data_IF_558832449207
#
_entry.id   IF_558832449207
#
_cell.length_a   1.000
_cell.length_b   1.000
_cell.length_c   1.000
_cell.angle_alpha   90.00
_cell.angle_beta   90.00
_cell.angle_gamma   90.00
#
_symmetry.space_group_name_H-M   'P 1'
#
loop_
_entity.id
_entity.type
_entity.pdbx_description
1 polymer ?
#
# COMPACT_ATOMS: atom_id res chain seq x y z
N UNK A 1 8.83 8.87 -18.73
CA UNK A 1 8.65 9.07 -17.33
C UNK A 1 7.29 10.19 -17.09
N UNK A 2 7.02 10.66 -17.90
CA UNK A 2 5.24 11.03 -18.02
C UNK A 2 4.38 10.04 -17.83
N UNK A 3 4.38 8.14 -18.43
CA UNK A 3 3.77 7.44 -18.40
C UNK A 3 3.76 6.79 -17.36
N UNK A 4 4.83 6.54 -16.44
CA UNK A 4 4.84 6.27 -15.52
C UNK A 4 4.01 6.83 -14.24
N UNK A 5 4.46 8.46 -14.00
CA UNK A 5 3.63 9.34 -13.13
C UNK A 5 2.19 8.99 -13.21
N UNK A 6 1.88 8.79 -14.51
CA UNK A 6 0.11 9.14 -15.37
C UNK A 6 -0.17 7.47 -14.69
N UNK A 7 0.35 6.50 -14.40
CA UNK A 7 -0.18 5.25 -14.34
C UNK A 7 0.19 4.98 -12.43
N UNK A 8 0.91 5.61 -12.23
CA UNK A 8 1.24 6.08 -10.11
C UNK A 8 -0.47 6.21 -9.58
N UNK A 9 -0.36 7.73 -10.48
CA UNK A 9 -1.50 8.48 -9.85
C UNK A 9 -3.02 7.58 -10.35
N UNK A 10 -2.70 7.15 -11.09
CA UNK A 10 -4.13 6.25 -11.50
C UNK A 10 -4.16 5.41 -10.77
N UNK A 11 -3.36 4.54 -10.30
CA UNK A 11 -3.07 3.49 -9.19
C UNK A 11 -3.15 3.71 -7.58
N UNK A 12 -2.98 5.11 -7.64
CA UNK A 12 -3.28 5.25 -6.07
C UNK A 12 -4.43 5.72 -6.24
N UNK A 13 -5.04 6.68 -7.28
CA UNK A 13 -6.82 7.08 -7.13
C UNK A 13 -7.66 5.55 -6.90
N UNK A 14 -7.20 4.73 -7.37
CA UNK A 14 -7.62 3.55 -7.52
C UNK A 14 -8.01 2.85 -6.47
N UNK A 15 -7.25 2.94 -5.33
CA UNK A 15 -7.09 2.02 -4.23
C UNK A 15 -8.00 3.27 -2.95
N UNK A 16 -7.96 4.91 -3.37
CA UNK A 16 -9.09 5.19 -2.50
C UNK A 16 -10.53 5.16 -3.01
N UNK A 17 -10.58 5.09 -3.86
CA UNK A 17 -11.51 4.71 -4.54
C UNK A 17 -13.03 3.07 -4.28
N UNK A 18 -11.70 2.28 -3.15
CA UNK A 18 -12.58 1.84 -3.21
C UNK A 18 -12.05 1.11 -1.83
N UNK A 19 -13.51 0.96 -0.72
CA UNK A 19 -13.74 0.40 0.53
C UNK A 19 -12.58 -0.46 1.02
N UNK A 20 -11.92 -1.51 0.33
CA UNK A 20 -10.90 -1.78 1.29
C UNK A 20 -9.50 -1.00 2.02
N UNK A 21 -9.54 -0.11 0.94
CA UNK A 21 -8.21 0.56 1.72
C UNK A 21 -8.58 1.52 2.56
N UNK A 22 -9.57 2.14 3.16
CA UNK A 22 -9.69 2.65 4.15
C UNK A 22 -10.11 1.75 5.12
N UNK A 23 -10.48 0.39 5.06
CA UNK A 23 -10.56 -0.55 6.39
C UNK A 23 -9.16 -0.80 6.57
N UNK A 24 -8.41 -1.21 5.46
CA UNK A 24 -6.92 -1.59 6.12
C UNK A 24 -6.46 -0.11 6.64
N UNK A 25 -6.53 1.05 6.40
CA UNK A 25 -6.28 2.18 6.73
C UNK A 25 -5.94 2.68 8.50
N UNK A 26 -8.12 2.25 8.59
CA UNK A 26 -8.55 2.20 9.68
C UNK A 26 -7.85 1.00 10.46
N UNK A 27 -7.78 -0.17 10.39
CA UNK A 27 -7.26 -1.07 10.94
C UNK A 27 -5.78 -1.30 11.65
N UNK A 28 -5.22 -0.83 10.21
CA UNK A 28 -3.72 -0.18 10.77
C UNK A 28 -3.22 0.85 11.74
N UNK A 29 -4.01 2.17 11.61
CA UNK A 29 -3.79 3.05 12.67
C UNK A 29 -4.57 2.63 14.16
N UNK A 30 -5.63 2.05 14.37
CA UNK A 30 -5.87 1.64 15.75
C UNK A 30 -5.13 0.59 16.01
N UNK A 31 -4.55 -0.17 15.37
CA UNK A 31 -3.61 -1.21 15.89
C UNK A 31 -2.41 -0.84 16.72
N UNK A 32 -1.68 0.03 15.22
CA UNK A 32 -1.05 0.76 15.97
C UNK A 32 -1.22 1.88 17.55
N UNK A 33 -2.35 2.35 17.20
CA UNK A 33 -2.38 3.54 18.49
C UNK A 33 -2.43 2.65 19.77
N UNK A 34 -3.61 0.79 19.35
CA UNK A 34 -3.62 0.55 20.61
C UNK A 34 -2.08 -0.50 20.97
N UNK A 35 -1.41 -0.84 20.81
CA UNK A 35 0.04 -1.23 20.58
C UNK A 35 0.87 -0.01 21.05
N UNK A 36 0.82 1.42 20.49
CA UNK A 36 1.68 2.38 20.99
C UNK A 36 1.53 2.38 22.59
N UNK A 37 -0.36 2.66 22.98
CA UNK A 37 -0.54 3.42 24.46
C UNK A 37 -0.42 1.84 25.24
N UNK A 38 -1.04 0.72 24.58
CA UNK A 38 0.05 -0.47 25.88
C UNK A 38 1.44 -0.52 25.88
N UNK A 39 2.40 0.02 25.31
CA UNK A 39 3.92 -0.08 25.84
C UNK A 39 4.14 0.96 26.13
N UNK A 40 3.29 2.62 26.15
CA UNK A 40 3.71 3.43 27.02
C UNK A 40 3.15 3.64 28.10
N UNK A 41 2.10 2.74 28.61
CA UNK A 41 1.80 2.40 29.70
C UNK A 41 2.88 1.18 30.63
N UNK A 42 3.46 0.53 29.90
CA UNK A 42 4.47 -0.61 30.36
C UNK A 42 5.57 -0.16 30.85
N UNK A 43 6.32 0.61 29.99
CA UNK A 43 7.49 1.20 29.73
C UNK A 43 7.90 2.89 30.71
N UNK A 44 6.35 3.29 31.09
CA UNK A 44 6.46 4.54 31.67
C UNK A 44 7.30 5.79 31.37
N UNK A 45 7.76 5.63 30.15
CA UNK A 45 8.65 6.51 29.38
C UNK A 45 7.79 6.98 28.16
N UNK A 46 8.00 8.51 27.71
CA UNK A 46 7.31 8.99 26.14
C UNK A 46 8.40 8.48 25.65
N UNK A 47 8.26 7.23 24.55
CA UNK A 47 9.77 6.63 23.39
C UNK A 47 8.83 6.16 23.05
N UNK A 48 9.21 6.60 21.02
CA UNK A 48 8.36 6.07 20.06
C UNK A 48 9.63 4.93 19.48
N UNK A 49 10.67 4.34 20.48
CA UNK A 49 11.07 3.09 20.18
C UNK A 49 10.32 1.63 20.55
N UNK A 50 9.45 1.65 21.31
CA UNK A 50 8.69 0.55 21.16
C UNK A 50 7.90 0.16 20.13
N UNK A 51 7.67 1.21 19.87
CA UNK A 51 6.42 1.33 18.84
C UNK A 51 6.83 1.21 17.06
N UNK A 52 8.14 1.60 17.08
CA UNK A 52 9.04 1.43 16.16
C UNK A 52 9.46 -0.04 15.52
N UNK A 53 9.60 -0.88 16.98
CA UNK A 53 10.35 -2.40 16.77
C UNK A 53 8.80 -3.06 16.16
N UNK A 54 7.39 -2.71 16.57
CA UNK A 54 6.04 -3.29 16.40
C UNK A 54 6.21 -3.02 14.83
N UNK A 55 6.30 -2.07 14.45
CA UNK A 55 6.07 -1.16 13.21
C UNK A 55 6.35 -2.15 12.38
N UNK A 56 7.77 -3.22 11.98
CA UNK A 56 7.79 -4.08 10.70
C UNK A 56 6.70 -5.37 11.09
N UNK A 57 6.67 -5.86 12.50
CA UNK A 57 5.35 -6.89 12.28
C UNK A 57 4.24 -6.36 11.61
N UNK A 58 3.83 -5.42 11.83
CA UNK A 58 2.17 -4.91 11.31
C UNK A 58 2.43 -4.24 9.85
N UNK A 59 3.69 -4.24 9.38
CA UNK A 59 3.55 -4.23 8.11
C UNK A 59 3.66 -5.34 7.04
N UNK A 60 4.48 -6.25 8.10
CA UNK A 60 4.19 -7.95 7.47
C UNK A 60 3.03 -8.38 6.92
N UNK A 61 1.77 -7.48 7.56
CA UNK A 61 0.76 -8.38 7.44
C UNK A 61 0.18 -7.42 6.29
N UNK A 62 0.23 -6.07 6.30
CA UNK A 62 -0.26 -4.69 5.56
C UNK A 62 0.20 -4.64 4.00
N UNK A 63 1.84 -5.08 3.92
CA UNK A 63 2.14 -4.61 2.77
C UNK A 63 1.64 -6.00 1.70
N UNK A 64 1.63 -6.85 2.05
CA UNK A 64 1.02 -8.00 1.18
C UNK A 64 -0.29 -8.03 1.20
N UNK A 65 -1.83 -6.79 1.92
CA UNK A 65 -2.74 -6.86 1.48
C UNK A 65 -2.62 -6.11 0.64
N UNK A 66 -2.15 -4.88 1.08
CA UNK A 66 -1.97 -3.41 -0.16
C UNK A 66 -1.67 -4.33 -1.51
N UNK A 67 -0.65 -5.02 -1.50
CA UNK A 67 0.11 -4.84 -2.39
C UNK A 67 -0.54 -6.39 -3.94
N UNK A 68 -0.98 -6.83 -2.76
CA UNK A 68 -2.06 -8.63 -3.48
C UNK A 68 -2.71 -8.13 -4.92
N UNK A 69 -3.26 -6.93 -4.89
CA UNK A 69 -4.70 -6.37 -5.88
C UNK A 69 -3.94 -5.88 -7.08
N UNK A 70 -2.77 -5.32 -6.87
CA UNK A 70 -2.45 -4.20 -7.84
C UNK A 70 -2.15 -5.34 -9.30
N UNK A 71 -1.45 -6.40 -9.10
CA UNK A 71 -1.27 -7.63 -10.07
C UNK A 71 -2.70 -8.55 -10.65
N UNK A 72 -2.74 -8.86 -9.42
CA UNK A 72 -3.96 -9.81 -9.56
C UNK A 72 -4.68 -9.36 -9.99
N UNK A 73 -5.26 -8.33 -10.12
CA UNK A 73 -6.64 -7.77 -10.39
C UNK A 73 -6.97 -7.67 -12.15
N UNK A 74 -5.68 -6.96 -12.53
CA UNK A 74 -5.16 -6.59 -13.77
C UNK A 74 -5.09 -8.06 -14.68
N UNK A 75 -4.47 -9.08 -14.10
CA UNK A 75 -4.49 -10.47 -14.87
C UNK A 75 -6.24 -11.26 -14.70
N UNK A 76 -6.39 -10.60 -13.74
CA UNK A 76 -7.69 -11.48 -13.30
C UNK A 76 -8.83 -11.00 -14.63
N UNK A 77 -8.91 -9.64 -14.93
CA UNK A 77 -9.89 -8.75 -15.81
C UNK A 77 -9.71 -8.80 -17.35
N UNK A 78 -8.21 -9.11 -17.93
CA UNK A 78 -7.75 -9.21 -18.84
C UNK A 78 -7.32 -7.93 -19.44
N UNK A 79 -6.97 -7.14 -18.75
CA UNK A 79 -7.25 -5.38 -18.67
C UNK A 79 -5.33 -5.00 -19.35
N UNK A 80 -4.08 -6.12 -18.81
CA UNK A 80 -3.05 -6.50 -19.00
C UNK A 80 -3.28 -6.66 -20.62
N UNK A 81 -3.28 -7.24 -21.25
CA UNK A 81 -3.37 -7.42 -22.71
C UNK A 81 -3.68 -5.83 -23.46
N UNK A 82 -4.91 -5.26 -22.96
CA UNK A 82 -5.36 -4.08 -23.26
C UNK A 82 -4.26 -2.77 -23.05
N UNK A 83 -3.58 -3.11 -22.04
CA UNK A 83 -2.65 -1.70 -21.49
C UNK A 83 -1.23 -2.19 -22.46
N UNK A 84 -1.07 -3.38 -22.58
CA UNK A 84 -0.14 -3.82 -23.40
C UNK A 84 -0.35 -3.38 -24.76
N UNK A 85 -1.64 -3.59 -24.94
CA UNK A 85 -1.84 -2.80 -26.68
C UNK A 85 -1.39 -1.26 -26.83
N UNK A 86 -1.29 -0.73 -25.99
CA UNK A 86 -0.86 1.35 -25.85
C UNK A 86 0.83 1.16 -26.07
N UNK A 87 1.32 2.12 -26.66
CA UNK A 87 2.65 2.23 -26.62
C UNK A 87 3.27 2.47 -25.20
N UNK A 88 3.27 1.86 -24.34
CA UNK A 88 4.21 1.49 -23.06
C UNK A 88 5.04 0.34 -22.83
N UNK A 89 6.19 0.73 -22.27
CA UNK A 89 6.46 -1.04 -22.14
C UNK A 89 6.51 -1.39 -20.69
N UNK A 90 6.50 -2.84 -20.50
CA UNK A 90 6.26 -3.60 -19.70
C UNK A 90 7.10 -2.89 -18.13
N UNK A 91 8.33 -2.44 -18.47
CA UNK A 91 9.20 -1.94 -16.97
C UNK A 91 7.86 -0.88 -16.95
N UNK A 92 7.70 0.43 -17.84
CA UNK A 92 6.99 1.56 -17.46
C UNK A 92 5.71 1.31 -16.54
N UNK A 93 5.31 0.10 -16.87
CA UNK A 93 3.83 -0.48 -16.20
C UNK A 93 4.20 -1.01 -14.88
N UNK A 94 5.22 -1.91 -14.97
CA UNK A 94 5.90 -2.00 -13.21
C UNK A 94 6.36 -1.49 -12.55
N UNK A 95 6.70 -0.13 -13.10
CA UNK A 95 7.35 1.09 -12.25
C UNK A 95 6.62 2.05 -11.67
N UNK A 96 5.49 2.22 -12.59
CA UNK A 96 4.12 2.96 -12.62
C UNK A 96 3.56 2.46 -11.28
N UNK A 97 3.13 1.33 -11.48
CA UNK A 97 2.91 0.28 -9.85
C UNK A 97 3.22 0.28 -8.66
N UNK A 98 4.30 -0.05 -9.03
CA UNK A 98 5.29 0.16 -7.66
C UNK A 98 5.41 1.20 -6.71
N UNK A 99 5.48 2.68 -7.54
CA UNK A 99 5.45 3.76 -7.56
C UNK A 99 4.19 4.25 -6.40
N UNK A 100 2.94 3.81 -7.36
CA UNK A 100 1.54 3.88 -6.84
C UNK A 100 1.62 3.29 -5.60
N UNK A 101 1.89 2.51 -5.29
CA UNK A 101 1.52 1.11 -4.30
C UNK A 101 2.81 1.79 -3.29
N UNK A 102 4.05 2.38 -3.14
CA UNK A 102 4.87 2.46 -2.17
C UNK A 102 4.14 3.90 -2.11
N UNK A 103 3.75 4.94 -2.77
CA UNK A 103 3.11 6.28 -1.99
C UNK A 103 1.74 5.99 -1.21
N UNK A 104 1.57 4.89 -1.16
CA UNK A 104 0.39 4.61 -0.22
C UNK A 104 0.79 4.13 0.77
N UNK A 105 1.54 3.22 1.09
CA UNK A 105 2.15 2.92 2.11
C UNK A 105 3.33 3.71 3.32
#
# INVERSE_FOLDING_TARGET
>A
MRAIRIIAWRELKALFDQPTAYILLVVFVGLNSFLFFRQQDAYGVASLRPMLDFLPWLFLFLIPAVTMRALAEDSRSGTLEVVLAQPITELELLLGKYVGQLLFL
#
